data_IF_137639906764
#
_entry.id   IF_137639906764
#
_cell.length_a   1.000
_cell.length_b   1.000
_cell.length_c   1.000
_cell.angle_alpha   90.00
_cell.angle_beta   90.00
_cell.angle_gamma   90.00
#
_symmetry.space_group_name_H-M   'P 1'
#
loop_
_entity.id
_entity.type
_entity.pdbx_description
1 polymer ?
#
# COMPACT_ATOMS: atom_id res chain seq x y z
N UNK A 1 85.80 -21.88 -12.39
CA UNK A 1 84.65 -21.33 -11.36
C UNK A 1 83.99 -20.98 -11.69
N UNK A 2 82.65 -21.38 -12.11
CA UNK A 2 81.66 -20.88 -12.38
C UNK A 2 80.23 -20.89 -11.88
N UNK A 3 80.28 -19.01 -11.48
CA UNK A 3 79.51 -18.31 -10.48
C UNK A 3 77.88 -18.77 -11.32
N UNK A 4 76.77 -18.88 -10.64
CA UNK A 4 75.60 -19.27 -10.65
C UNK A 4 74.99 -18.57 -10.09
N UNK A 5 74.16 -17.58 -10.65
CA UNK A 5 73.60 -16.13 -9.88
C UNK A 5 72.38 -16.71 -9.58
N UNK A 6 71.48 -17.11 -8.46
CA UNK A 6 69.97 -16.99 -7.92
C UNK A 6 68.94 -16.30 -8.80
N UNK A 7 67.70 -16.97 -9.37
CA UNK A 7 67.05 -16.18 -10.25
C UNK A 7 65.88 -15.72 -9.47
N UNK A 8 65.71 -14.56 -8.53
CA UNK A 8 64.56 -14.20 -7.62
C UNK A 8 63.03 -14.67 -8.60
N UNK A 9 62.42 -15.22 -7.77
CA UNK A 9 60.97 -15.56 -8.39
C UNK A 9 60.37 -14.15 -7.90
N UNK A 10 59.53 -13.59 -8.18
CA UNK A 10 58.52 -12.26 -8.39
C UNK A 10 57.36 -13.19 -7.95
N UNK A 11 56.59 -13.41 -7.06
CA UNK A 11 55.47 -13.14 -6.93
C UNK A 11 54.67 -12.34 -7.45
N UNK A 12 53.79 -12.84 -8.40
CA UNK A 12 52.52 -11.70 -8.99
C UNK A 12 51.53 -12.29 -7.60
N UNK A 13 51.21 -11.10 -6.97
CA UNK A 13 50.25 -10.78 -5.86
C UNK A 13 48.50 -10.28 -7.11
N UNK A 14 47.82 -11.74 -6.89
CA UNK A 14 46.72 -11.83 -7.68
C UNK A 14 45.88 -10.87 -6.98
N UNK A 15 45.15 -10.14 -7.57
CA UNK A 15 44.20 -8.57 -6.97
C UNK A 15 42.93 -9.37 -6.57
N UNK A 16 42.63 -9.49 -4.87
CA UNK A 16 41.48 -10.16 -4.17
C UNK A 16 40.31 -9.57 -5.20
N UNK A 17 40.11 -10.19 -5.48
CA UNK A 17 37.68 -9.87 -6.10
C UNK A 17 37.28 -9.48 -5.20
N UNK A 18 36.89 -8.34 -4.48
CA UNK A 18 35.94 -7.90 -3.49
C UNK A 18 34.77 -8.61 -3.86
N UNK A 19 33.97 -9.72 -3.37
CA UNK A 19 32.83 -10.04 -3.16
C UNK A 19 31.92 -8.77 -3.25
N UNK A 20 31.43 -8.15 -3.93
CA UNK A 20 30.47 -6.91 -3.89
C UNK A 20 28.84 -7.48 -3.22
N UNK A 21 28.88 -8.19 -1.75
CA UNK A 21 27.71 -8.65 -1.27
C UNK A 21 26.67 -7.86 -2.05
N UNK A 22 25.49 -8.19 -2.74
CA UNK A 22 24.34 -8.56 -2.87
C UNK A 22 23.53 -8.01 -1.03
N UNK A 23 23.44 -6.67 -0.79
CA UNK A 23 22.52 -6.31 0.45
C UNK A 23 21.35 -6.31 -0.13
N UNK A 24 20.59 -7.32 -0.20
CA UNK A 24 18.95 -6.99 -0.43
C UNK A 24 18.41 -6.27 0.35
N UNK A 25 18.30 -4.56 0.11
CA UNK A 25 17.37 -4.19 1.00
C UNK A 25 16.38 -4.96 0.87
N UNK A 26 15.73 -5.24 2.13
CA UNK A 26 14.59 -5.05 2.72
C UNK A 26 13.31 -4.78 2.03
N UNK A 27 12.81 -4.78 1.35
CA UNK A 27 11.58 -4.58 0.51
C UNK A 27 10.77 -3.78 1.94
N UNK A 28 11.04 -2.54 1.52
CA UNK A 28 10.42 -1.22 2.16
C UNK A 28 9.32 -1.06 2.02
N UNK A 29 8.28 -1.93 2.84
CA UNK A 29 6.33 -1.85 3.04
C UNK A 29 6.14 -0.16 3.33
N UNK A 30 5.56 0.61 3.12
CA UNK A 30 4.88 1.92 3.76
C UNK A 30 5.46 1.92 5.33
N UNK A 31 6.03 2.95 5.70
CA UNK A 31 6.86 3.24 6.88
C UNK A 31 6.05 4.19 7.35
N UNK A 32 6.03 4.32 8.67
CA UNK A 32 5.46 5.03 9.67
C UNK A 32 6.15 6.64 9.90
N UNK A 33 6.32 7.47 9.47
CA UNK A 33 6.29 8.74 8.70
C UNK A 33 6.85 8.81 7.59
N UNK A 34 6.18 8.21 6.76
CA UNK A 34 6.22 8.26 5.53
C UNK A 34 5.60 9.36 4.91
N UNK A 35 5.44 10.34 4.06
CA UNK A 35 4.28 11.13 2.96
C UNK A 35 3.48 10.52 2.56
N UNK A 36 2.33 10.42 2.17
CA UNK A 36 1.27 10.60 1.55
C UNK A 36 1.55 11.29 0.23
N UNK A 37 1.94 10.08 -1.22
CA UNK A 37 2.21 10.17 -2.44
C UNK A 37 1.14 11.72 -2.83
N UNK A 38 1.89 12.22 -3.29
CA UNK A 38 1.06 13.70 -3.49
C UNK A 38 0.90 13.87 -5.75
N UNK A 39 -0.23 12.47 -5.73
CA UNK A 39 -0.39 12.11 -6.69
C UNK A 39 -1.65 12.05 -7.36
N UNK A 40 -2.27 12.82 -8.43
CA UNK A 40 -3.65 13.07 -9.04
C UNK A 40 -3.97 11.94 -9.79
N UNK A 41 -4.33 10.55 -9.35
CA UNK A 41 -4.39 9.02 -9.89
C UNK A 41 -4.97 8.39 -9.19
N UNK A 42 -5.79 8.78 -8.27
CA UNK A 42 -6.91 8.32 -7.99
C UNK A 42 -8.66 8.74 -8.27
N UNK A 43 -9.48 7.56 -8.67
CA UNK A 43 -10.63 8.52 -8.92
C UNK A 43 -11.57 8.16 -8.54
N UNK A 44 -12.57 9.05 -7.93
CA UNK A 44 -14.07 8.83 -7.35
C UNK A 44 -14.90 9.42 -8.47
N UNK A 45 -16.10 8.16 -8.11
CA UNK A 45 -17.23 8.16 -8.67
C UNK A 45 -17.15 8.32 -10.58
N UNK A 46 -16.50 8.63 -10.67
CA UNK A 46 -16.01 9.10 -12.26
C UNK A 46 -14.62 9.49 -13.08
N UNK A 47 -14.33 8.88 -13.89
CA UNK A 47 -12.68 9.05 -14.49
C UNK A 47 -12.51 10.83 -14.68
N UNK A 48 -13.32 11.62 -14.42
CA UNK A 48 -13.15 13.06 -14.64
C UNK A 48 -12.93 13.66 -13.20
N UNK A 49 -13.31 12.91 -12.02
CA UNK A 49 -13.04 13.34 -10.68
C UNK A 49 -11.75 12.71 -10.05
N UNK A 50 -10.64 13.65 -10.09
CA UNK A 50 -9.36 13.03 -9.97
C UNK A 50 -9.38 13.84 -8.08
N UNK A 51 -9.17 12.84 -7.19
CA UNK A 51 -8.51 12.84 -5.57
C UNK A 51 -7.39 12.47 -5.74
N UNK A 52 -6.31 13.31 -4.98
CA UNK A 52 -5.47 13.72 -4.38
C UNK A 52 -5.11 13.76 -2.69
N UNK A 53 -4.51 12.37 -2.29
CA UNK A 53 -4.83 11.90 -0.83
C UNK A 53 -3.92 12.67 -0.25
N UNK A 54 -2.62 13.25 -0.71
CA UNK A 54 -1.81 14.47 0.10
C UNK A 54 -2.66 15.43 0.30
N UNK A 55 -3.24 16.13 -0.51
CA UNK A 55 -4.27 17.23 -0.29
C UNK A 55 -4.77 17.12 0.56
N UNK A 56 -5.90 16.20 0.68
CA UNK A 56 -7.06 15.33 1.92
C UNK A 56 -6.44 15.98 2.96
N UNK A 57 -5.54 15.34 2.91
CA UNK A 57 -4.39 14.98 4.36
C UNK A 57 -3.80 16.01 5.29
N UNK A 58 -3.63 16.85 4.23
CA UNK A 58 -3.18 18.83 4.49
C UNK A 58 -3.74 19.49 6.04
N UNK A 59 -4.88 19.14 6.03
CA UNK A 59 -5.65 19.81 6.77
C UNK A 59 -6.88 19.17 7.50
N UNK A 60 -6.67 17.49 7.20
CA UNK A 60 -7.51 16.66 7.94
C UNK A 60 -6.64 15.50 8.50
N UNK A 61 -6.64 15.01 9.91
CA UNK A 61 -6.58 13.12 9.55
C UNK A 61 -7.61 12.50 9.86
N UNK A 62 -7.05 11.04 9.38
CA UNK A 62 -7.84 10.05 9.06
C UNK A 62 -6.60 8.60 8.65
N UNK A 63 -8.00 7.76 8.02
CA UNK A 63 -7.21 6.22 7.28
C UNK A 63 -7.48 6.28 5.83
N UNK A 64 -6.96 5.71 5.49
CA UNK A 64 -6.17 4.94 4.19
C UNK A 64 -7.04 3.59 4.21
N UNK A 65 -7.83 3.21 3.84
CA UNK A 65 -8.10 1.23 3.59
C UNK A 65 -7.92 0.86 2.51
N UNK A 66 -6.98 0.03 2.11
CA UNK A 66 -6.58 -0.58 1.10
C UNK A 66 -7.05 -2.13 1.08
N UNK A 67 -7.76 -2.28 -0.01
CA UNK A 67 -8.41 -3.73 -0.52
C UNK A 67 -7.61 -4.49 -1.53
N UNK A 68 -7.80 -6.12 -1.69
CA UNK A 68 -6.95 -6.14 -2.42
C UNK A 68 -8.16 -6.26 -4.15
N UNK A 69 -9.80 -6.37 -4.04
CA UNK A 69 -10.51 -5.93 -5.61
C UNK A 69 -12.08 -5.01 -4.52
N UNK A 70 -12.85 -5.01 -5.35
CA UNK A 70 -13.93 -4.32 -4.57
C UNK A 70 -15.03 -5.98 -5.09
N UNK A 71 -16.13 -5.76 -4.80
CA UNK A 71 -17.39 -7.40 -4.99
C UNK A 71 -16.27 -8.32 -4.46
N UNK A 72 -15.28 -8.33 -4.20
CA UNK A 72 -14.45 -9.72 -3.68
C UNK A 72 -15.29 -10.21 -2.05
N UNK A 73 -14.53 -11.36 -2.11
CA UNK A 73 -15.16 -12.38 -0.34
C UNK A 73 -15.58 -11.20 0.46
N UNK A 74 -14.05 -11.52 1.28
CA UNK A 74 -13.79 -10.75 2.56
C UNK A 74 -13.62 -9.14 2.86
N UNK A 75 -13.29 -8.85 1.23
CA UNK A 75 -13.68 -7.12 1.32
C UNK A 75 -14.91 -6.61 1.78
N UNK A 76 -15.88 -7.59 0.82
CA UNK A 76 -16.98 -6.79 0.56
C UNK A 76 -18.13 -7.59 2.33
N UNK A 77 -17.51 -8.69 2.63
CA UNK A 77 -18.43 -9.44 3.64
C UNK A 77 -18.00 -9.24 5.32
N UNK A 78 -16.78 -8.44 5.27
CA UNK A 78 -16.14 -8.62 7.13
C UNK A 78 -15.12 -7.51 6.76
N UNK A 79 -13.96 -6.57 5.63
CA UNK A 79 -13.72 -5.74 6.14
C UNK A 79 -14.25 -4.72 5.91
N UNK A 80 -14.31 -3.63 4.70
CA UNK A 80 -15.35 -2.39 4.86
C UNK A 80 -16.32 -2.69 5.55
N UNK A 81 -17.33 -3.81 5.36
CA UNK A 81 -18.55 -3.78 6.83
C UNK A 81 -18.02 -3.24 8.29
N UNK A 82 -16.93 -3.98 8.47
CA UNK A 82 -16.46 -3.63 10.12
C UNK A 82 -15.94 -2.26 10.27
N UNK A 83 -15.12 -1.31 8.92
CA UNK A 83 -15.81 0.04 9.76
C UNK A 83 -17.02 0.51 9.07
N UNK A 84 -17.61 0.15 8.49
CA UNK A 84 -18.99 0.66 8.74
C UNK A 84 -19.93 0.58 9.52
N UNK A 85 -19.55 -0.37 10.09
CA UNK A 85 -20.49 -0.45 11.39
C UNK A 85 -19.71 -0.04 12.71
N UNK A 86 -18.65 0.48 12.51
CA UNK A 86 -17.47 0.67 13.71
C UNK A 86 -18.40 1.99 14.84
N UNK A 87 -18.60 1.65 15.98
CA UNK A 87 -18.92 2.89 17.00
C UNK A 87 -18.32 3.99 16.69
N UNK A 88 -16.61 4.03 16.52
CA UNK A 88 -15.62 5.23 16.40
C UNK A 88 -15.55 5.62 15.12
N UNK A 89 -16.23 5.16 14.06
CA UNK A 89 -15.83 5.40 12.76
C UNK A 89 -16.55 6.89 12.57
N UNK A 90 -17.38 7.82 13.53
CA UNK A 90 -17.67 9.37 13.50
C UNK A 90 -16.68 9.61 13.57
N UNK A 91 -15.96 9.54 14.43
CA UNK A 91 -14.59 10.45 15.19
C UNK A 91 -12.96 9.84 14.22
N UNK A 92 -12.80 8.57 13.40
CA UNK A 92 -11.88 8.26 12.69
C UNK A 92 -11.12 9.48 12.01
N UNK A 93 -12.02 10.66 11.79
CA UNK A 93 -11.77 11.62 10.48
C UNK A 93 -12.12 11.51 8.95
N UNK A 94 -11.49 11.60 8.27
CA UNK A 94 -11.83 11.39 6.88
C UNK A 94 -11.33 9.52 6.65
N UNK A 95 -12.25 9.02 6.14
CA UNK A 95 -12.11 7.71 5.60
C UNK A 95 -11.90 7.11 4.06
N UNK A 96 -11.21 6.55 3.32
CA UNK A 96 -10.78 6.39 2.17
C UNK A 96 -10.36 5.09 1.56
N UNK A 97 -11.22 4.60 0.98
CA UNK A 97 -11.03 3.35 0.26
C UNK A 97 -10.78 2.75 -1.02
N UNK A 98 -9.37 2.66 -0.94
CA UNK A 98 -8.50 2.65 -2.10
C UNK A 98 -8.64 0.80 -2.91
N UNK A 99 -8.72 0.78 -3.82
CA UNK A 99 -8.91 -0.25 -4.88
C UNK A 99 -8.29 -0.22 -5.86
N UNK A 100 -7.24 -1.71 -6.62
CA UNK A 100 -6.82 -1.50 -8.15
C UNK A 100 -7.85 -1.89 -9.27
N UNK A 101 -9.20 -0.85 -8.80
CA UNK A 101 -10.22 -0.84 -9.33
C UNK A 101 -10.55 0.34 -10.46
N UNK A 102 -11.43 0.16 -11.45
CA UNK A 102 -11.69 1.82 -11.99
C UNK A 102 -12.98 2.29 -11.06
N UNK A 103 -13.42 3.54 -11.93
CA UNK A 103 -13.90 4.40 -10.32
C UNK A 103 -15.28 3.81 -10.83
N UNK A 104 -15.74 3.36 -11.72
CA UNK A 104 -17.12 2.64 -11.84
C UNK A 104 -17.51 1.58 -10.74
N UNK A 105 -16.64 0.57 -11.05
CA UNK A 105 -16.18 -0.71 -10.12
C UNK A 105 -16.37 -0.23 -8.58
N UNK A 106 -15.83 0.65 -8.55
CA UNK A 106 -15.60 1.96 -7.08
C UNK A 106 -16.87 2.33 -6.39
N UNK A 107 -17.71 2.88 -7.60
CA UNK A 107 -18.78 3.81 -6.93
C UNK A 107 -20.24 2.92 -7.14
N UNK A 108 -20.53 1.76 -7.31
CA UNK A 108 -21.30 0.36 -7.80
C UNK A 108 -20.98 0.25 -6.40
N UNK A 109 -19.81 -0.28 -6.16
CA UNK A 109 -19.36 -1.33 -4.66
C UNK A 109 -20.12 -0.30 -3.79
N UNK A 110 -19.62 0.92 -3.49
CA UNK A 110 -19.83 2.09 -2.07
C UNK A 110 -21.29 2.13 -2.36
N UNK A 111 -22.29 1.71 -3.05
CA UNK A 111 -23.70 1.92 -2.92
C UNK A 111 -24.25 1.04 -2.85
N UNK A 112 -23.14 -0.25 -3.09
CA UNK A 112 -23.70 -1.62 -2.47
C UNK A 112 -23.83 -1.55 -0.85
N UNK A 113 -22.80 -1.87 -0.29
CA UNK A 113 -21.81 -1.35 0.80
C UNK A 113 -22.73 -0.46 1.81
N UNK A 114 -23.17 1.17 1.09
CA UNK A 114 -23.53 2.40 1.62
C UNK A 114 -24.54 2.74 0.79
N UNK A 115 -25.47 2.37 1.12
CA UNK A 115 -26.77 2.95 -0.09
C UNK A 115 -27.24 4.39 0.66
N UNK A 116 -27.45 4.29 1.56
CA UNK A 116 -27.68 6.31 2.01
C UNK A 116 -26.42 7.13 2.40
N UNK A 117 -25.34 6.24 1.97
CA UNK A 117 -24.20 7.30 2.20
C UNK A 117 -24.19 8.25 3.35
N UNK A 118 -24.44 7.20 4.73
CA UNK A 118 -24.31 8.05 6.09
C UNK A 118 -23.18 7.82 6.58
N UNK A 119 -22.49 6.87 6.15
CA UNK A 119 -21.05 6.83 7.15
C UNK A 119 -19.41 7.84 6.59
N UNK A 120 -19.74 8.38 5.64
CA UNK A 120 -18.86 9.40 4.81
C UNK A 120 -17.86 8.62 4.11
N UNK A 121 -17.26 7.37 4.32
CA UNK A 121 -16.28 7.04 3.51
C UNK A 121 -16.34 6.83 2.30
N UNK A 122 -14.89 7.66 1.92
CA UNK A 122 -14.72 7.19 0.30
C UNK A 122 -14.46 6.78 -0.15
N UNK A 123 -14.79 5.75 -1.60
CA UNK A 123 -14.63 4.86 -2.26
C UNK A 123 -13.64 5.25 -3.51
N UNK A 124 -12.00 5.13 -3.53
CA UNK A 124 -11.52 5.58 -4.48
C UNK A 124 -11.09 4.34 -5.12
N UNK A 125 -10.49 4.78 -6.81
CA UNK A 125 -10.78 3.61 -7.51
C UNK A 125 -8.91 4.00 -8.16
N UNK A 126 -8.23 3.31 -7.90
CA UNK A 126 -6.60 3.15 -8.35
C UNK A 126 -6.41 2.69 -9.68
N UNK A 127 -7.25 2.87 -10.94
CA UNK A 127 -7.36 2.04 -12.47
C UNK A 127 -5.74 2.05 -12.41
N UNK A 128 -4.74 2.10 -12.17
CA UNK A 128 -3.31 2.19 -13.15
C UNK A 128 -2.25 1.36 -11.80
N UNK A 129 -2.80 1.45 -10.80
CA UNK A 129 -2.03 1.02 -9.30
C UNK A 129 -0.75 1.63 -9.06
N UNK A 130 -0.80 3.05 -9.53
CA UNK A 130 0.29 4.19 -9.45
C UNK A 130 0.61 4.65 -8.06
N UNK A 131 -0.57 4.84 -7.16
CA UNK A 131 -0.96 5.15 -5.84
C UNK A 131 -0.73 3.79 -5.14
N UNK A 132 -0.95 3.09 -5.25
CA UNK A 132 -0.71 1.24 -4.57
C UNK A 132 0.92 1.01 -4.77
N UNK A 133 1.34 1.11 -5.98
CA UNK A 133 2.74 0.92 -6.02
C UNK A 133 3.98 2.02 -5.28
N UNK A 134 3.45 3.35 -5.07
CA UNK A 134 4.21 4.65 -4.67
C UNK A 134 3.62 4.21 -3.19
N UNK A 135 3.33 3.64 -2.64
CA UNK A 135 3.14 2.78 -1.03
C UNK A 135 3.81 2.02 -1.28
N UNK A 136 4.57 0.81 -1.86
CA UNK A 136 5.28 -0.63 -1.63
C UNK A 136 3.69 -1.22 -1.26
N UNK A 137 2.22 -1.25 -1.89
CA UNK A 137 1.22 -1.97 -1.24
C UNK A 137 1.37 -2.83 -2.21
N UNK A 138 1.57 -3.05 -3.54
CA UNK A 138 1.10 -3.58 -4.44
C UNK A 138 1.55 -5.15 -4.48
N UNK A 139 0.66 -6.28 -5.17
CA UNK A 139 1.55 -7.89 -4.84
C UNK A 139 0.67 -8.18 -6.37
N UNK A 140 1.37 -9.22 -7.03
CA UNK A 140 1.06 -10.02 -8.20
C UNK A 140 -0.33 -10.79 -7.95
N UNK A 141 -1.44 -10.72 -8.47
CA UNK A 141 -2.65 -11.52 -8.07
C UNK A 141 -3.67 -11.95 -9.34
N UNK A 142 -2.40 -12.38 -10.70
CA UNK A 142 -2.81 -12.41 -12.15
C UNK A 142 -3.71 -14.03 -11.90
N UNK A 143 -3.19 -14.52 -11.40
CA UNK A 143 -4.45 -16.11 -11.32
C UNK A 143 -6.00 -15.99 -10.86
N UNK A 144 -6.19 -14.97 -9.54
CA UNK A 144 -7.21 -14.92 -8.78
C UNK A 144 -7.72 -13.44 -9.51
N UNK A 145 -7.15 -12.08 -9.91
CA UNK A 145 -7.85 -11.31 -10.03
C UNK A 145 -7.15 -10.47 -11.65
N UNK A 146 -6.59 -11.26 -12.09
CA UNK A 146 -6.45 -10.29 -13.74
C UNK A 146 -4.98 -10.24 -13.87
N UNK A 147 -4.65 -9.71 -12.59
CA UNK A 147 -3.31 -8.65 -12.88
C UNK A 147 -2.94 -8.27 -11.15
N UNK A 148 -2.37 -7.06 -11.42
CA UNK A 148 -1.58 -6.20 -9.66
C UNK A 148 -2.72 -6.11 -8.89
N UNK A 149 -2.66 -6.26 -7.57
CA UNK A 149 -3.43 -5.68 -6.95
C UNK A 149 -3.10 -4.95 -5.51
N UNK A 150 -3.66 -4.45 -4.95
CA UNK A 150 -3.06 -3.74 -3.40
C UNK A 150 -3.41 -4.70 -2.62
N UNK A 151 -2.66 -4.80 -1.78
CA UNK A 151 -2.42 -5.46 -0.41
C UNK A 151 -3.63 -5.19 0.61
N UNK A 152 -3.85 -5.65 1.48
CA UNK A 152 -5.01 -5.50 2.34
C UNK A 152 -4.26 -4.53 3.41
N UNK A 153 -5.30 -3.36 3.70
CA UNK A 153 -4.12 -2.58 4.60
C UNK A 153 -5.15 -2.14 5.04
N UNK A 154 -4.86 -1.02 6.47
CA UNK A 154 -4.73 0.10 6.90
C UNK A 154 -3.91 1.29 7.62
N UNK A 155 -3.98 2.41 7.07
CA UNK A 155 -2.62 3.33 7.58
C UNK A 155 -3.53 4.66 7.73
N UNK A 156 -3.30 4.68 9.47
CA UNK A 156 -3.61 5.74 9.71
C UNK A 156 -2.66 7.25 9.57
N UNK A 157 -3.64 8.07 9.21
CA UNK A 157 -2.29 9.17 8.74
C UNK A 157 -2.79 10.62 9.43
N UNK A 158 -1.66 11.55 10.10
CA UNK A 158 -1.80 12.42 10.72
C UNK A 158 -1.11 13.49 9.88
N UNK A 159 -1.27 14.60 9.89
CA UNK A 159 -0.32 15.86 9.45
C UNK A 159 0.07 15.37 7.94
N UNK A 160 -0.37 14.60 7.00
CA UNK A 160 0.25 14.35 5.84
C UNK A 160 0.97 12.99 5.80
N UNK A 161 0.88 12.03 6.83
CA UNK A 161 2.21 11.25 6.94
C UNK A 161 1.73 10.16 7.82
N UNK A 162 1.62 8.58 7.32
CA UNK A 162 1.42 7.44 8.12
C UNK A 162 1.85 7.82 9.74
N UNK A 163 0.86 7.68 10.33
CA UNK A 163 1.17 7.34 12.04
C UNK A 163 1.24 6.39 12.38
N UNK A 164 0.48 5.74 11.73
CA UNK A 164 0.43 3.75 12.00
C UNK A 164 0.21 3.14 11.07
N UNK A 165 0.80 1.93 10.52
CA UNK A 165 0.49 1.07 9.49
C UNK A 165 0.12 -0.45 9.93
N UNK A 166 -1.18 -1.04 9.28
CA UNK A 166 -1.58 -2.37 9.61
C UNK A 166 -2.26 -2.72 8.18
N UNK A 167 -0.62 -3.59 7.96
CA UNK A 167 -0.26 -3.97 6.86
C UNK A 167 -0.55 -5.96 6.68
N UNK A 168 -1.82 -6.31 6.26
CA UNK A 168 -1.55 -8.04 6.22
C UNK A 168 -0.57 -8.43 5.85
N UNK A 169 -0.05 -9.39 6.35
CA UNK A 169 1.34 -10.44 6.03
C UNK A 169 1.42 -11.10 4.63
N UNK A 170 -0.27 -11.84 4.77
CA UNK A 170 -0.69 -12.90 3.47
C UNK A 170 -0.81 -11.92 2.28
N UNK A 171 -1.09 -11.04 2.28
CA UNK A 171 -1.74 -9.47 1.12
C UNK A 171 -3.12 -9.71 1.17
N UNK A 172 -3.95 -10.83 1.78
CA UNK A 172 -5.22 -10.68 1.76
C UNK A 172 -6.25 -11.00 3.00
N UNK A 173 -5.29 -11.67 3.91
CA UNK A 173 -6.27 -11.56 5.50
C UNK A 173 -6.23 -10.60 5.78
N UNK A 174 -7.12 -11.06 7.14
CA UNK A 174 -7.83 -10.12 7.25
C UNK A 174 -7.38 -10.05 9.07
N UNK A 175 -6.63 -9.93 9.61
CA UNK A 175 -5.85 -10.34 11.39
C UNK A 175 -5.83 -9.06 11.84
N UNK A 176 -4.80 -7.89 10.91
CA UNK A 176 -4.40 -6.75 11.73
C UNK A 176 -4.99 -5.27 10.93
N UNK A 177 -5.56 -5.36 9.93
CA UNK A 177 -6.25 -4.03 9.53
C UNK A 177 -7.99 -4.34 9.33
N UNK A 178 -8.44 -4.83 10.66
CA UNK A 178 -9.97 -5.25 10.53
C UNK A 178 -10.00 -3.50 11.17
N UNK A 179 -11.38 -2.85 11.37
CA UNK A 179 -11.73 -1.85 11.94
C UNK A 179 -11.77 -1.81 13.47
N UNK A 180 -11.88 -2.75 14.46
CA UNK A 180 -11.53 -3.01 15.74
C UNK A 180 -10.39 -2.93 16.34
N UNK A 181 -9.04 -3.15 15.26
CA UNK A 181 -7.85 -3.48 15.51
C UNK A 181 -7.22 -1.84 15.53
N UNK A 182 -7.80 -1.34 14.34
CA UNK A 182 -7.38 0.37 13.72
C UNK A 182 -8.26 1.13 14.96
N UNK A 183 -9.48 1.42 14.90
CA UNK A 183 -9.75 2.73 15.30
C UNK A 183 -10.38 2.13 17.20
N UNK A 184 -9.67 1.16 17.34
CA UNK A 184 -9.59 0.85 19.00
C UNK A 184 -8.45 1.23 19.24
#
# INVERSE_FOLDING_TARGET
>A
MSFRAPIRRIALARPALAARGFHSTPRAFVRVGQEIPNLDVLLEDSPGNKVNLAEEFKSANGYIVGVPAAFSGTCSSKHIPSYINHPKLKQAGQVFVVSVNDPFVMKAWSEQLDPAKQTGIRFLGDPTGEFTKALDLGFEAYEVFGGMRGKRYALKVEDGKVSKAYVEPDNTGSAVSMAEQVLD
#
